data_IF_925999284865
#
_entry.id   IF_925999284865
#
_cell.length_a   1.000
_cell.length_b   1.000
_cell.length_c   1.000
_cell.angle_alpha   90.00
_cell.angle_beta   90.00
_cell.angle_gamma   90.00
#
_symmetry.space_group_name_H-M   'P 1'
#
loop_
_entity.id
_entity.type
_entity.pdbx_description
1 polymer ?
#
# COMPACT_ATOMS: atom_id res chain seq x y z
N UNK A 1 -21.02 29.35 40.51
CA UNK A 1 -19.57 28.81 39.95
C UNK A 1 -18.62 30.41 39.93
N UNK A 2 -17.62 30.68 40.31
CA UNK A 2 -17.17 31.62 40.48
C UNK A 2 -16.57 31.77 38.68
N UNK A 3 -16.16 33.53 38.36
CA UNK A 3 -14.91 33.88 37.31
C UNK A 3 -13.83 32.78 37.38
N UNK A 4 -13.13 32.78 37.66
CA UNK A 4 -11.96 31.82 38.42
C UNK A 4 -11.98 30.51 38.29
N UNK A 5 -13.25 29.85 38.44
CA UNK A 5 -13.18 28.36 38.34
C UNK A 5 -13.83 27.99 36.67
N UNK A 6 -14.59 29.50 35.95
CA UNK A 6 -15.10 29.27 34.78
C UNK A 6 -13.55 29.58 33.78
N UNK A 7 -12.70 30.21 33.84
CA UNK A 7 -11.66 30.73 33.70
C UNK A 7 -10.87 28.94 33.30
N UNK A 8 -10.59 28.21 34.51
CA UNK A 8 -9.90 27.31 34.40
C UNK A 8 -10.28 26.05 34.08
N UNK A 9 -12.02 26.05 34.02
CA UNK A 9 -12.56 24.91 32.94
C UNK A 9 -12.34 25.35 31.89
N UNK A 10 -12.55 26.54 31.07
CA UNK A 10 -12.27 26.59 29.73
C UNK A 10 -10.77 26.49 29.07
N UNK A 11 -10.04 26.86 30.11
CA UNK A 11 -8.27 26.11 29.96
C UNK A 11 -7.93 25.15 30.07
N UNK A 12 -8.67 24.22 30.55
CA UNK A 12 -8.63 22.55 30.84
C UNK A 12 -8.81 21.99 29.60
N UNK A 13 -10.15 22.78 29.25
CA UNK A 13 -10.92 21.47 27.92
C UNK A 13 -10.52 22.58 26.44
N UNK A 14 -9.39 23.36 26.57
CA UNK A 14 -8.46 24.23 25.16
C UNK A 14 -7.47 22.93 25.15
N UNK A 15 -7.08 22.78 26.70
CA UNK A 15 -5.75 22.06 26.76
C UNK A 15 -5.79 20.91 26.28
N UNK A 16 -6.98 20.06 26.40
CA UNK A 16 -7.85 18.67 25.84
C UNK A 16 -7.80 18.49 24.90
N UNK A 17 -8.39 19.38 23.58
CA UNK A 17 -8.47 19.61 22.71
C UNK A 17 -7.41 20.49 21.65
N UNK A 18 -6.33 19.92 22.18
CA UNK A 18 -4.71 20.13 21.85
C UNK A 18 -4.09 19.33 21.72
N UNK A 19 -4.78 18.46 22.96
CA UNK A 19 -4.07 17.31 22.70
C UNK A 19 -4.68 15.93 21.80
N UNK A 20 -5.79 16.13 21.23
CA UNK A 20 -6.18 15.26 20.04
C UNK A 20 -5.29 15.08 18.58
N UNK A 21 -4.07 14.58 19.15
CA UNK A 21 -3.07 14.59 18.26
C UNK A 21 -3.62 13.92 16.46
N UNK A 22 -3.09 14.53 15.95
CA UNK A 22 -3.71 14.31 14.46
C UNK A 22 -2.71 12.83 14.25
N UNK A 23 -3.60 11.91 14.50
CA UNK A 23 -3.11 10.40 13.67
C UNK A 23 -2.83 10.86 12.43
N UNK A 24 -1.69 10.97 11.73
CA UNK A 24 -1.61 11.04 10.32
C UNK A 24 -1.75 9.45 9.87
N UNK A 25 -3.14 9.57 9.83
CA UNK A 25 -3.79 8.04 9.00
C UNK A 25 -3.57 8.03 7.50
N UNK A 26 -2.57 8.89 6.62
CA UNK A 26 -1.65 8.22 5.85
C UNK A 26 -0.53 7.50 6.00
N UNK A 27 -1.10 5.81 6.16
CA UNK A 27 -0.13 5.01 6.01
C UNK A 27 0.22 4.83 4.47
N UNK A 28 1.48 5.53 4.58
CA UNK A 28 2.30 5.76 3.21
C UNK A 28 1.86 4.20 2.60
N UNK A 29 1.11 4.46 1.43
CA UNK A 29 0.50 3.70 0.84
C UNK A 29 1.37 2.12 0.42
N UNK A 30 1.54 1.49 1.10
CA UNK A 30 2.39 0.08 1.37
C UNK A 30 1.59 -0.82 0.56
N UNK A 31 2.18 -0.87 -1.10
CA UNK A 31 1.45 -1.32 -2.05
C UNK A 31 2.36 -2.62 -2.08
N UNK A 32 2.60 -3.50 -2.43
CA UNK A 32 3.54 -4.76 -2.61
C UNK A 32 3.43 -4.47 -4.54
N UNK A 33 4.97 -4.04 -5.15
CA UNK A 33 4.72 -3.64 -6.39
C UNK A 33 5.94 -4.82 -6.60
N UNK A 34 5.48 -6.09 -7.60
CA UNK A 34 5.79 -7.07 -8.76
C UNK A 34 6.37 -6.62 -9.43
N UNK A 35 7.50 -6.24 -9.75
CA UNK A 35 8.33 -6.30 -10.74
C UNK A 35 8.17 -7.62 -11.81
N UNK A 36 8.31 -7.48 -13.19
CA UNK A 36 8.70 -8.36 -13.97
C UNK A 36 9.40 -8.09 -14.87
N UNK A 37 10.46 -9.15 -15.54
CA UNK A 37 11.53 -8.58 -16.11
C UNK A 37 12.01 -10.02 -17.06
N UNK A 38 11.59 -9.86 -18.48
CA UNK A 38 12.12 -10.96 -19.51
C UNK A 38 13.37 -10.67 -19.92
N UNK A 39 14.76 -10.09 -19.84
CA UNK A 39 15.61 -9.58 -20.15
C UNK A 39 16.55 -11.44 -20.58
N UNK A 40 15.79 -12.76 -19.75
CA UNK A 40 16.47 -13.61 -20.10
C UNK A 40 16.34 -14.13 -21.06
N UNK A 41 16.59 -13.83 -22.31
CA UNK A 41 16.20 -14.24 -23.67
C UNK A 41 17.94 -13.50 -24.69
N UNK A 42 17.87 -14.42 -25.42
CA UNK A 42 18.86 -14.19 -26.87
C UNK A 42 19.21 -12.54 -27.11
N UNK A 43 18.02 -11.80 -27.20
CA UNK A 43 18.87 -10.53 -27.09
C UNK A 43 19.16 -9.77 -25.99
N UNK A 44 19.35 -10.90 -24.66
CA UNK A 44 19.82 -9.89 -23.74
C UNK A 44 19.28 -8.39 -23.49
N UNK A 45 18.02 -8.46 -23.37
CA UNK A 45 17.37 -7.07 -23.12
C UNK A 45 15.73 -7.70 -22.58
N UNK A 46 15.56 -6.41 -22.18
CA UNK A 46 13.70 -6.94 -21.59
C UNK A 46 12.83 -6.76 -22.62
N UNK A 47 12.04 -8.24 -22.99
CA UNK A 47 11.49 -8.15 -24.38
C UNK A 47 10.01 -8.43 -23.66
N UNK A 48 9.64 -8.31 -22.49
CA UNK A 48 7.88 -8.52 -21.88
C UNK A 48 7.01 -7.98 -22.86
N UNK A 49 7.25 -6.85 -23.22
CA UNK A 49 5.83 -5.97 -23.60
C UNK A 49 5.17 -6.63 -25.06
N UNK A 50 6.57 -6.99 -26.03
CA UNK A 50 6.29 -7.43 -27.28
C UNK A 50 6.21 -9.03 -27.40
N UNK A 51 6.36 -9.66 -25.95
CA UNK A 51 6.46 -11.78 -26.30
C UNK A 51 5.67 -12.06 -25.12
N UNK A 52 5.31 -11.09 -24.46
CA UNK A 52 4.04 -11.91 -23.23
C UNK A 52 2.66 -10.98 -23.45
N UNK A 53 1.90 -12.46 -23.60
CA UNK A 53 -0.15 -11.93 -24.24
C UNK A 53 -0.33 -11.78 -22.77
N UNK A 54 -0.06 -12.48 -22.29
CA UNK A 54 -0.69 -12.78 -20.49
C UNK A 54 0.44 -12.82 -19.22
N UNK A 55 0.17 -11.95 -18.54
CA UNK A 55 0.94 -12.10 -17.12
C UNK A 55 -0.31 -13.26 -15.75
N UNK A 56 0.15 -14.15 -14.83
CA UNK A 56 -0.50 -14.94 -14.20
C UNK A 56 0.67 -14.71 -12.94
N UNK A 57 -0.10 -13.99 -11.78
CA UNK A 57 0.47 -14.13 -10.37
C UNK A 57 -0.12 -15.11 -9.85
N UNK A 58 0.17 -15.93 -9.18
CA UNK A 58 -0.05 -17.01 -7.95
C UNK A 58 0.44 -16.23 -6.73
N UNK A 59 -0.12 -16.06 -6.27
CA UNK A 59 0.49 -15.61 -4.24
C UNK A 59 -0.27 -17.08 -3.33
N UNK A 60 0.76 -17.08 -2.76
CA UNK A 60 1.13 -18.28 -2.10
C UNK A 60 1.36 -17.62 -0.55
N UNK A 61 0.43 -18.30 0.64
CA UNK A 61 0.92 -18.08 1.49
C UNK A 61 2.27 -19.03 2.48
N UNK A 62 2.75 -18.90 3.79
CA UNK A 62 3.94 -19.39 3.92
C UNK A 62 3.77 -20.52 4.29
N UNK A 63 2.45 -21.62 4.34
CA UNK A 63 2.07 -23.02 4.45
C UNK A 63 1.97 -23.42 2.74
N UNK A 64 2.02 -22.50 1.63
CA UNK A 64 2.02 -23.16 0.57
C UNK A 64 0.44 -23.05 -0.04
N UNK A 65 -0.28 -22.08 0.70
CA UNK A 65 -1.47 -22.64 0.55
C UNK A 65 -2.20 -21.03 -0.84
N UNK A 66 -2.86 -21.09 -1.41
CA UNK A 66 -2.86 -20.80 -2.82
C UNK A 66 -3.96 -19.30 -1.96
N UNK A 67 -3.43 -18.15 -1.79
CA UNK A 67 -3.88 -17.12 -1.06
C UNK A 67 -4.95 -16.13 -2.01
N UNK A 68 -4.06 -15.50 -3.73
CA UNK A 68 -5.27 -14.74 -4.64
C UNK A 68 -4.37 -15.21 -6.05
N UNK A 69 -4.79 -14.75 -6.77
CA UNK A 69 -4.40 -15.28 -8.30
C UNK A 69 -4.77 -13.67 -8.85
N UNK A 70 -3.62 -12.86 -9.65
CA UNK A 70 -3.86 -11.59 -10.33
C UNK A 70 -3.21 -12.19 -11.95
N UNK A 71 -4.29 -11.62 -12.83
CA UNK A 71 -4.36 -11.83 -14.21
C UNK A 71 -3.98 -9.97 -14.88
N UNK A 72 -3.27 -10.11 -16.19
CA UNK A 72 -3.33 -8.90 -16.41
C UNK A 72 -3.04 -9.33 -18.04
N UNK A 73 -3.55 -8.63 -18.88
CA UNK A 73 -3.42 -8.65 -20.25
C UNK A 73 -2.09 -7.89 -20.80
N UNK A 74 -1.40 -7.99 -21.50
CA UNK A 74 -0.30 -7.62 -22.68
C UNK A 74 1.21 -7.53 -21.33
N UNK A 75 2.17 -7.14 -21.77
CA UNK A 75 3.60 -7.36 -21.04
C UNK A 75 3.98 -6.16 -19.87
N UNK A 76 2.94 -5.76 -19.31
CA UNK A 76 2.65 -4.61 -18.05
C UNK A 76 4.02 -5.21 -17.48
N UNK A 77 4.69 -4.37 -17.25
CA UNK A 77 6.25 -4.81 -16.06
C UNK A 77 5.97 -4.70 -14.75
N UNK A 78 4.94 -3.75 -14.27
CA UNK A 78 4.56 -4.34 -13.14
C UNK A 78 3.13 -4.34 -12.60
N UNK A 79 3.36 -5.32 -11.45
CA UNK A 79 1.47 -5.72 -11.00
C UNK A 79 1.73 -4.58 -9.22
N UNK A 80 0.92 -4.40 -9.01
CA UNK A 80 0.47 -3.73 -7.92
C UNK A 80 -0.84 -4.60 -7.23
N UNK A 81 -0.13 -5.23 -6.22
CA UNK A 81 -0.46 -5.95 -4.65
C UNK A 81 -1.72 -5.16 -3.73
N UNK A 82 -2.64 -5.32 -3.49
CA UNK A 82 -3.33 -4.61 -2.49
C UNK A 82 -2.41 -5.54 -1.30
N UNK A 83 -1.90 -5.17 0.43
CA UNK A 83 -1.97 -5.64 0.93
C UNK A 83 -3.36 -5.82 1.93
N UNK A 84 -3.67 -6.82 2.20
CA UNK A 84 -4.60 -7.49 2.95
C UNK A 84 -4.55 -6.81 4.24
#
# INVERSE_FOLDING_TARGET
MNQIGRIKLALSMIALLAMSSCIKEDPDDCKIRVSFDYSYNILSSNALENQVDQLMLYVFDGNGMLVSIHSRQGGASVMRLPLK
#
